data_IF_274099504470
#
_entry.id   IF_274099504470
#
_cell.length_a   1.000
_cell.length_b   1.000
_cell.length_c   1.000
_cell.angle_alpha   90.00
_cell.angle_beta   90.00
_cell.angle_gamma   90.00
#
_symmetry.space_group_name_H-M   'P 1'
#
loop_
_entity.id
_entity.type
_entity.pdbx_description
1 polymer ?
#
# COMPACT_ATOMS: atom_id res chain seq x y z
N UNK A 1 28.28 -17.37 12.80
CA UNK A 1 28.15 -17.27 14.01
C UNK A 1 26.29 -17.47 14.52
N UNK A 2 25.98 -18.10 15.44
CA UNK A 2 24.36 -18.32 15.38
C UNK A 2 24.01 -17.22 16.31
N UNK A 3 22.86 -16.82 15.55
CA UNK A 3 22.39 -16.04 15.93
C UNK A 3 21.12 -16.69 17.17
N UNK A 4 20.78 -15.37 18.24
CA UNK A 4 20.61 -16.32 19.23
C UNK A 4 18.93 -16.68 19.03
N UNK A 5 18.29 -18.02 19.49
CA UNK A 5 16.94 -18.36 19.17
C UNK A 5 16.00 -17.41 20.03
N UNK A 6 16.21 -16.54 20.91
CA UNK A 6 15.41 -15.87 21.31
C UNK A 6 15.07 -14.62 20.70
N UNK A 7 16.38 -14.01 19.15
CA UNK A 7 16.18 -13.07 18.61
C UNK A 7 15.31 -13.62 17.20
N UNK A 8 15.45 -14.67 16.93
CA UNK A 8 14.69 -15.33 15.59
C UNK A 8 12.68 -15.17 16.31
N UNK A 9 12.54 -15.78 17.57
CA UNK A 9 11.68 -16.05 18.10
C UNK A 9 10.58 -14.50 18.61
N UNK A 10 11.52 -13.63 18.83
CA UNK A 10 11.19 -12.28 19.38
C UNK A 10 10.69 -11.34 17.94
N UNK A 11 11.48 -11.47 16.69
CA UNK A 11 11.53 -11.21 15.74
C UNK A 11 10.05 -11.43 14.68
N UNK A 12 10.12 -12.68 15.23
CA UNK A 12 9.24 -13.40 14.37
C UNK A 12 7.65 -13.17 14.72
N UNK A 13 7.73 -12.96 16.37
CA UNK A 13 6.55 -12.51 17.18
C UNK A 13 5.90 -10.94 16.58
N UNK A 14 6.96 -10.25 16.60
CA UNK A 14 6.39 -9.03 16.22
C UNK A 14 6.09 -8.64 15.08
N UNK A 15 6.84 -9.71 13.87
CA UNK A 15 6.22 -9.65 12.15
C UNK A 15 4.71 -10.41 12.47
N UNK A 16 4.61 -11.08 13.22
CA UNK A 16 3.16 -12.03 13.38
C UNK A 16 1.79 -10.72 14.69
N UNK A 17 2.71 -9.99 15.16
CA UNK A 17 2.39 -8.74 15.74
C UNK A 17 1.76 -8.05 14.91
N UNK A 18 2.52 -7.53 13.83
CA UNK A 18 2.15 -6.58 12.67
C UNK A 18 1.38 -6.78 11.91
N UNK A 19 0.75 -8.28 11.81
CA UNK A 19 -0.05 -8.45 10.54
C UNK A 19 -1.46 -8.81 11.48
N UNK A 20 -1.72 -9.04 12.66
CA UNK A 20 -2.24 -8.87 13.74
C UNK A 20 -3.37 -7.25 13.93
N UNK A 21 -2.08 -6.71 14.33
CA UNK A 21 -2.52 -5.47 14.83
C UNK A 21 -2.81 -4.50 13.42
N UNK A 22 -2.16 -4.85 12.05
CA UNK A 22 -2.75 -4.06 11.02
C UNK A 22 -3.98 -4.57 10.42
N UNK A 23 -4.92 -5.88 10.49
CA UNK A 23 -6.03 -6.10 10.31
C UNK A 23 -6.83 -5.70 11.44
N UNK A 24 -6.72 -5.52 12.60
CA UNK A 24 -7.37 -4.93 13.39
C UNK A 24 -7.07 -3.47 13.51
N UNK A 25 -6.07 -2.75 12.73
CA UNK A 25 -6.43 -1.09 12.69
C UNK A 25 -7.40 -0.92 10.97
N UNK A 26 -7.53 -1.55 10.07
CA UNK A 26 -8.07 -2.05 9.13
C UNK A 26 -9.36 -2.05 9.48
N UNK A 27 -10.35 -2.88 10.41
CA UNK A 27 -11.47 -3.16 10.78
C UNK A 27 -12.05 -1.99 11.67
N UNK A 28 -11.24 -1.13 12.43
CA UNK A 28 -11.74 -0.23 13.21
C UNK A 28 -11.56 1.22 13.20
N UNK A 29 -10.31 1.32 12.54
CA UNK A 29 -10.36 3.07 12.46
C UNK A 29 -10.31 2.95 10.58
N UNK A 30 -10.80 4.02 10.08
CA UNK A 30 -10.79 4.83 8.48
C UNK A 30 -9.91 5.75 8.71
N UNK A 31 -8.55 5.91 7.92
CA UNK A 31 -7.77 6.59 7.24
C UNK A 31 -8.41 8.04 6.58
N UNK A 32 -8.87 9.28 7.30
CA UNK A 32 -9.27 9.90 7.03
C UNK A 32 -8.15 10.73 5.29
N UNK A 33 -9.21 10.32 4.03
CA UNK A 33 -8.32 10.03 3.15
C UNK A 33 -7.46 10.90 2.71
N UNK A 34 -6.22 10.76 2.27
CA UNK A 34 -5.37 11.78 1.79
C UNK A 34 -5.55 12.62 0.88
N UNK A 35 -5.73 13.98 0.36
CA UNK A 35 -5.87 14.40 -0.89
C UNK A 35 -5.13 13.31 -2.34
N UNK A 36 -4.77 12.17 -1.86
CA UNK A 36 -4.00 11.39 -2.82
C UNK A 36 -4.81 11.08 -3.36
N UNK A 37 -5.19 10.75 -5.03
CA UNK A 37 -6.27 9.62 -5.17
C UNK A 37 -6.06 8.61 -5.48
N UNK A 38 -7.21 7.73 -5.85
CA UNK A 38 -6.96 6.24 -5.58
C UNK A 38 -5.61 5.86 -5.93
N UNK A 39 -5.09 5.05 -5.47
CA UNK A 39 -3.74 3.93 -5.61
C UNK A 39 -3.74 3.55 -7.04
N UNK A 40 -3.09 4.25 -7.86
CA UNK A 40 -3.21 2.93 -9.11
C UNK A 40 -1.79 2.59 -9.90
N UNK A 41 -1.65 1.42 -10.68
CA UNK A 41 -0.32 1.10 -11.12
C UNK A 41 0.11 2.00 -11.30
N UNK A 42 -0.05 3.10 -12.13
CA UNK A 42 1.01 4.16 -12.41
C UNK A 42 1.62 4.48 -11.10
N UNK A 43 1.60 5.19 -9.91
CA UNK A 43 1.99 5.09 -8.80
C UNK A 43 2.41 4.25 -7.80
N UNK A 44 2.52 2.97 -8.51
CA UNK A 44 3.02 1.77 -7.84
C UNK A 44 4.36 0.96 -8.34
N UNK A 45 4.49 1.68 -9.63
CA UNK A 45 5.43 1.51 -10.98
C UNK A 45 6.05 3.14 -10.38
N UNK A 46 5.98 4.01 -9.86
CA UNK A 46 6.59 5.51 -9.71
C UNK A 46 7.32 5.02 -8.29
N UNK A 47 6.27 3.95 -7.13
CA UNK A 47 7.24 4.02 -6.53
C UNK A 47 8.01 3.00 -6.13
N UNK A 48 8.31 1.88 -7.17
CA UNK A 48 9.10 1.01 -6.99
C UNK A 48 10.05 1.37 -7.61
N UNK A 49 10.06 2.42 -8.50
CA UNK A 49 11.62 2.90 -9.16
C UNK A 49 11.99 3.95 -8.18
N UNK A 50 11.25 4.96 -7.03
CA UNK A 50 11.72 5.47 -5.84
C UNK A 50 12.64 4.60 -5.27
N UNK A 51 11.84 3.44 -4.77
CA UNK A 51 12.27 2.33 -3.88
C UNK A 51 14.04 1.91 -4.23
N UNK A 52 13.78 1.70 -5.41
CA UNK A 52 15.39 1.54 -6.52
C UNK A 52 16.63 2.12 -6.49
N UNK A 53 15.69 3.34 -6.68
CA UNK A 53 17.08 4.86 -6.28
C UNK A 53 17.27 4.77 -4.81
N UNK A 54 16.50 4.99 -3.40
CA UNK A 54 16.54 5.35 -2.38
C UNK A 54 18.12 4.77 -1.93
N UNK A 55 18.26 3.22 -1.83
CA UNK A 55 19.32 3.03 -1.41
C UNK A 55 20.64 3.53 -1.95
N UNK A 56 20.67 3.68 -3.25
CA UNK A 56 22.38 3.97 -3.64
C UNK A 56 22.22 6.23 -3.41
N UNK A 57 21.55 6.43 -3.39
CA UNK A 57 21.15 7.77 -3.11
C UNK A 57 21.14 8.27 -1.54
N UNK A 58 20.70 7.39 -0.90
CA UNK A 58 21.24 7.05 1.03
C UNK A 58 22.88 7.23 0.77
N UNK A 59 23.01 6.06 0.54
CA UNK A 59 24.71 6.09 0.32
C UNK A 59 25.70 7.68 0.16
N UNK A 60 24.82 8.32 -0.96
CA UNK A 60 26.32 9.24 -1.54
C UNK A 60 25.38 10.90 -0.51
N UNK A 61 24.48 10.48 0.57
CA UNK A 61 23.68 11.84 1.31
C UNK A 61 24.99 11.80 2.76
N UNK A 62 24.57 12.92 3.18
CA UNK A 62 25.51 12.38 4.40
C UNK A 62 24.62 11.82 5.65
N UNK A 63 24.97 11.27 6.55
CA UNK A 63 24.31 10.79 7.53
C UNK A 63 22.89 11.71 7.90
N UNK A 64 22.93 12.33 8.60
CA UNK A 64 21.73 13.92 8.59
C UNK A 64 21.09 14.29 7.86
N UNK A 65 21.29 13.72 6.69
CA UNK A 65 20.55 14.26 5.32
C UNK A 65 19.72 12.75 5.50
N UNK A 66 20.28 11.73 5.45
CA UNK A 66 19.34 10.01 5.80
C UNK A 66 18.72 10.59 6.85
N UNK A 67 18.99 10.83 8.07
CA UNK A 67 18.35 11.03 9.38
C UNK A 67 17.52 12.26 8.66
N UNK A 68 17.08 12.95 8.47
CA UNK A 68 16.16 14.14 8.56
C UNK A 68 15.05 13.87 7.45
N UNK A 69 15.49 12.91 5.83
CA UNK A 69 14.53 12.48 5.75
C UNK A 69 13.74 11.13 6.43
N UNK A 70 14.57 10.44 6.74
CA UNK A 70 13.67 8.73 7.70
C UNK A 70 12.64 9.97 8.86
N UNK A 71 13.38 10.79 9.40
CA UNK A 71 12.33 11.56 10.82
C UNK A 71 11.58 12.21 10.03
N UNK A 72 11.24 13.00 8.65
CA UNK A 72 10.33 13.31 7.93
C UNK A 72 9.51 12.00 7.73
N UNK A 73 9.29 11.05 7.49
CA UNK A 73 8.72 10.18 6.63
C UNK A 73 7.57 9.62 7.77
N UNK A 74 8.55 9.06 9.19
CA UNK A 74 7.79 8.39 9.82
C UNK A 74 7.11 9.47 10.53
N UNK A 75 7.46 10.71 10.93
CA UNK A 75 6.54 11.48 11.29
C UNK A 75 5.37 12.19 10.46
N UNK A 76 5.28 12.11 9.42
CA UNK A 76 4.33 12.15 8.38
C UNK A 76 3.51 10.88 8.26
N UNK A 77 3.88 9.41 8.68
CA UNK A 77 3.46 8.80 8.38
C UNK A 77 2.55 8.18 10.36
N UNK A 78 3.17 8.29 10.75
CA UNK A 78 2.94 8.26 12.66
C UNK A 78 1.83 9.27 12.63
N UNK A 79 1.60 10.69 12.25
CA UNK A 79 0.81 11.46 12.24
C UNK A 79 -0.58 10.83 11.58
N UNK A 80 -0.45 10.69 10.42
CA UNK A 80 -1.74 9.77 9.74
C UNK A 80 -2.24 8.77 10.41
N UNK A 81 -1.42 7.86 10.78
CA UNK A 81 -2.35 6.87 11.62
C UNK A 81 -2.69 7.12 12.78
N UNK A 82 -2.39 7.98 13.89
CA UNK A 82 -2.96 8.29 14.60
C UNK A 82 -3.67 9.28 14.74
N UNK A 83 -3.91 10.18 13.68
CA UNK A 83 -4.86 10.85 13.48
C UNK A 83 -6.58 10.86 13.98
N UNK A 84 -6.81 9.18 13.44
CA UNK A 84 -7.97 8.42 14.26
C UNK A 84 -8.44 8.42 15.68
N UNK A 85 -7.66 8.40 15.91
CA UNK A 85 -7.27 8.11 17.64
C UNK A 85 -7.14 9.06 18.71
N UNK A 86 -6.02 10.07 17.89
CA UNK A 86 -5.95 10.84 18.76
C UNK A 86 -6.08 12.37 18.28
N UNK A 87 -7.14 12.42 17.40
CA UNK A 87 -6.98 13.78 16.52
C UNK A 87 -6.37 13.96 16.16
N UNK A 88 -6.26 15.31 15.29
CA UNK A 88 -5.30 15.68 14.39
C UNK A 88 -3.73 16.62 14.71
N UNK A 89 -3.86 17.39 16.42
CA UNK A 89 -2.86 17.92 16.74
C UNK A 89 -2.18 17.01 17.90
N UNK A 90 -2.79 16.19 18.74
CA UNK A 90 -2.41 15.17 19.26
C UNK A 90 -1.49 14.36 18.69
N UNK A 91 -1.98 13.89 17.57
CA UNK A 91 -0.95 12.57 16.48
C UNK A 91 -0.13 13.52 16.01
N UNK A 92 0.18 14.65 15.62
CA UNK A 92 1.50 15.58 15.44
C UNK A 92 2.18 15.62 16.30
N UNK A 93 1.85 16.15 17.59
CA UNK A 93 2.57 16.51 18.90
C UNK A 93 3.41 14.76 19.18
N UNK A 94 2.64 13.44 19.16
CA UNK A 94 2.86 12.35 19.85
C UNK A 94 4.16 11.46 18.42
N UNK A 95 3.80 12.05 17.29
CA UNK A 95 4.40 11.84 15.96
C UNK A 95 5.65 12.28 16.21
N UNK A 96 6.08 13.62 16.53
CA UNK A 96 7.41 14.54 16.38
C UNK A 96 7.84 13.94 18.06
N UNK A 97 7.22 13.37 19.19
CA UNK A 97 8.06 13.20 20.51
C UNK A 97 8.30 11.99 20.14
N UNK A 98 7.91 10.80 19.45
CA UNK A 98 8.52 9.59 19.19
C UNK A 98 9.29 9.34 18.79
N UNK A 99 9.04 10.29 17.74
CA UNK A 99 10.99 10.64 16.75
C UNK A 99 11.91 11.15 17.42
N UNK A 100 12.01 12.17 17.76
CA UNK A 100 12.55 12.90 18.60
C UNK A 100 13.75 12.12 19.45
N UNK A 101 12.53 11.49 20.73
CA UNK A 101 13.16 11.07 21.60
C UNK A 101 13.99 9.28 21.10
N UNK A 102 13.58 9.02 20.22
CA UNK A 102 14.32 7.73 19.27
C UNK A 102 15.66 8.14 18.40
N UNK A 103 15.60 9.63 17.84
CA UNK A 103 16.85 10.37 17.51
C UNK A 103 18.23 10.22 18.61
N UNK A 104 17.26 10.95 19.59
CA UNK A 104 18.05 10.76 21.29
C UNK A 104 18.43 9.79 21.92
N UNK A 105 18.03 9.03 21.72
CA UNK A 105 18.15 7.69 22.55
C UNK A 105 18.38 6.55 22.01
N UNK A 106 17.92 6.29 20.76
CA UNK A 106 18.60 4.98 19.90
C UNK A 106 18.15 3.74 20.27
N UNK A 107 16.83 3.89 20.91
CA UNK A 107 16.35 2.37 21.25
C UNK A 107 15.81 1.27 20.54
N UNK A 108 16.67 0.23 20.20
CA UNK A 108 16.15 -0.89 19.59
C UNK A 108 14.51 -1.11 19.90
N UNK A 109 14.11 -1.39 20.95
CA UNK A 109 12.80 -1.79 21.49
C UNK A 109 11.64 -0.39 20.52
N UNK A 110 12.46 1.15 20.91
CA UNK A 110 11.29 1.73 20.15
C UNK A 110 11.28 2.52 18.83
N UNK A 111 13.02 1.44 18.18
CA UNK A 111 12.59 1.85 17.07
C UNK A 111 11.67 0.61 16.17
N UNK A 112 11.61 -0.49 16.76
CA UNK A 112 11.06 -1.83 16.10
C UNK A 112 9.46 -1.18 16.42
N UNK A 113 8.66 -0.24 17.32
CA UNK A 113 7.38 -0.33 17.83
C UNK A 113 6.97 1.04 16.57
N UNK A 114 8.27 1.88 16.45
CA UNK A 114 8.09 3.17 15.45
C UNK A 114 7.91 2.38 14.10
N UNK A 115 8.70 1.57 13.07
CA UNK A 115 8.34 0.44 12.49
C UNK A 115 7.57 0.19 12.14
N UNK A 116 6.75 -0.76 13.50
CA UNK A 116 5.92 -1.50 13.47
C UNK A 116 4.54 -0.27 12.94
N UNK A 117 4.44 1.00 14.04
CA UNK A 117 3.90 1.69 13.61
C UNK A 117 3.49 2.15 11.99
N UNK A 118 4.52 2.49 11.46
CA UNK A 118 4.61 3.02 10.09
C UNK A 118 4.29 2.40 9.27
N UNK A 119 4.69 0.68 9.17
CA UNK A 119 4.02 -0.51 8.30
C UNK A 119 2.33 -0.58 9.06
N UNK A 120 2.00 -0.34 9.33
CA UNK A 120 0.60 -0.36 9.96
C UNK A 120 -0.51 0.48 9.18
N UNK A 121 0.48 1.95 9.55
CA UNK A 121 0.54 2.84 8.77
C UNK A 121 0.09 3.03 7.27
N UNK A 122 1.26 2.56 6.77
CA UNK A 122 1.23 2.51 5.01
C UNK A 122 0.71 1.65 4.20
N UNK A 123 0.42 0.71 4.89
CA UNK A 123 -0.15 -0.83 4.86
C UNK A 123 -1.91 -0.33 4.60
N UNK A 124 -2.36 0.22 5.54
CA UNK A 124 -3.57 0.25 5.60
C UNK A 124 -4.10 1.21 5.03
N UNK A 125 -3.23 2.55 4.84
CA UNK A 125 -3.47 3.75 3.98
C UNK A 125 -3.60 3.65 2.67
N UNK A 126 -2.62 2.51 1.63
CA UNK A 126 -2.70 2.33 0.64
C UNK A 126 -3.98 1.55 0.20
N UNK A 127 -4.31 0.69 1.29
CA UNK A 127 -5.63 -0.43 0.92
C UNK A 127 -6.70 0.06 1.33
N UNK A 128 -6.71 1.23 2.11
CA UNK A 128 -7.87 1.98 2.23
C UNK A 128 -7.78 3.56 1.06
N UNK A 129 -6.60 3.77 0.17
CA UNK A 129 -6.84 4.69 -1.13
C UNK A 129 -7.21 3.55 -2.45
N UNK A 130 -7.62 1.95 -2.14
CA UNK A 130 -7.92 1.72 -2.89
C UNK A 130 -7.41 1.04 -3.98
N UNK A 131 -5.85 0.44 -3.39
CA UNK A 131 -5.09 -0.63 -4.06
C UNK A 131 -5.98 -1.84 -3.80
N UNK A 132 -5.34 -2.53 -5.47
CA UNK A 132 -5.89 -4.04 -5.70
C UNK A 132 -5.01 -4.95 -5.43
N UNK A 133 -5.58 -6.28 -5.79
CA UNK A 133 -4.55 -7.71 -5.68
C UNK A 133 -3.16 -7.28 -6.35
N UNK A 134 -4.02 -7.31 -7.68
CA UNK A 134 -2.95 -6.89 -8.84
C UNK A 134 -1.56 -6.09 -8.58
N UNK A 135 -2.35 -4.77 -7.98
CA UNK A 135 -0.99 -3.89 -7.64
C UNK A 135 -0.22 -4.32 -6.50
N UNK A 136 -0.75 -4.75 -5.87
CA UNK A 136 0.27 -5.57 -4.66
C UNK A 136 1.16 -6.51 -5.62
N UNK A 137 0.66 -7.88 -6.12
CA UNK A 137 0.94 -8.77 -7.21
C UNK A 137 2.34 -8.13 -8.13
N UNK A 138 2.21 -6.97 -8.87
CA UNK A 138 2.84 -6.28 -9.52
C UNK A 138 4.20 -5.83 -8.61
N UNK A 139 3.63 -4.93 -7.60
CA UNK A 139 4.40 -4.47 -6.62
C UNK A 139 5.96 -5.35 -6.03
N UNK A 140 4.86 -6.71 -5.61
CA UNK A 140 6.11 -7.75 -5.08
C UNK A 140 6.97 -8.46 -6.43
N UNK A 141 6.41 -8.38 -7.85
CA UNK A 141 7.40 -9.27 -8.61
C UNK A 141 8.55 -7.88 -9.30
N UNK A 142 8.03 -6.41 -9.35
CA UNK A 142 9.41 -5.53 -9.08
C UNK A 142 10.47 -5.70 -7.76
N UNK A 143 9.83 -5.72 -6.76
CA UNK A 143 10.61 -6.01 -5.80
C UNK A 143 11.47 -7.25 -5.81
N UNK A 144 10.74 -8.43 -6.46
CA UNK A 144 11.61 -9.66 -5.97
C UNK A 144 12.73 -9.34 -7.27
N UNK A 145 12.37 -8.93 -8.45
CA UNK A 145 13.64 -8.62 -9.16
C UNK A 145 14.64 -8.12 -8.82
N UNK A 146 14.01 -6.34 -8.13
CA UNK A 146 15.18 -5.64 -7.64
C UNK A 146 16.14 -6.00 -6.25
N UNK A 147 15.49 -6.77 -5.63
CA UNK A 147 16.21 -7.68 -4.33
C UNK A 147 16.63 -8.64 -4.49
N UNK A 148 16.44 -9.45 -5.46
CA UNK A 148 17.34 -10.58 -6.47
C UNK A 148 18.75 -9.54 -6.99
N UNK A 149 18.52 -8.44 -7.85
CA UNK A 149 19.48 -7.81 -8.41
C UNK A 149 20.80 -7.48 -7.31
N UNK A 150 20.02 -6.60 -6.37
CA UNK A 150 20.42 -5.94 -5.39
C UNK A 150 21.54 -6.59 -4.05
N UNK A 151 20.60 -7.71 -4.15
CA UNK A 151 21.31 -8.55 -2.98
C UNK A 151 22.46 -9.74 -3.54
N UNK A 152 22.36 -9.99 -4.75
CA UNK A 152 23.36 -11.25 -5.53
C UNK A 152 24.18 -10.86 -6.92
N UNK A 153 24.12 -9.51 -7.11
CA UNK A 153 24.97 -8.72 -8.47
C UNK A 153 25.51 -7.83 -7.90
N UNK A 154 24.77 -6.99 -6.96
CA UNK A 154 25.57 -5.51 -6.28
C UNK A 154 26.22 -5.38 -4.78
N UNK A 155 26.93 -5.16 -4.46
CA UNK A 155 27.12 -4.94 -3.16
C UNK A 155 26.79 -3.65 -2.09
N UNK A 156 25.66 -3.15 -2.81
CA UNK A 156 25.00 -1.85 -2.33
C UNK A 156 24.28 -2.50 -1.15
N UNK A 157 23.59 -3.08 -0.83
CA UNK A 157 23.22 -3.58 -0.31
C UNK A 157 23.53 -3.84 1.58
N UNK A 158 24.91 -4.53 1.28
CA UNK A 158 25.52 -4.60 2.51
C UNK A 158 26.12 -2.93 3.06
N UNK A 159 26.61 -2.39 1.98
CA UNK A 159 26.98 -1.12 2.32
C UNK A 159 25.80 -0.17 2.94
N UNK A 160 24.51 -0.33 2.24
CA UNK A 160 23.60 0.65 2.64
C UNK A 160 23.06 -0.15 4.17
N UNK A 161 23.09 -1.16 4.61
CA UNK A 161 22.58 -1.74 5.89
C UNK A 161 23.48 -1.22 6.36
N UNK A 162 25.06 -1.51 6.35
CA UNK A 162 26.10 -0.91 7.16
C UNK A 162 26.17 0.45 7.35
N UNK A 163 25.78 1.35 6.40
CA UNK A 163 25.59 2.67 7.14
C UNK A 163 24.20 3.26 7.91
N UNK A 164 22.67 2.33 7.64
CA UNK A 164 21.31 2.21 8.24
C UNK A 164 21.67 1.88 9.74
N UNK A 165 22.35 0.38 10.02
CA UNK A 165 22.24 0.10 11.28
C UNK A 165 23.63 1.10 12.23
N UNK A 166 24.05 2.00 11.47
CA UNK A 166 24.19 3.52 12.63
C UNK A 166 23.61 4.32 13.17
N UNK A 167 22.57 4.38 12.23
CA UNK A 167 21.38 5.51 12.70
C UNK A 167 20.16 5.06 12.80
N UNK A 168 19.99 6.60 14.11
CA UNK A 168 18.44 6.04 14.63
C UNK A 168 17.23 5.55 13.57
N UNK A 169 16.30 5.25 14.10
CA UNK A 169 14.80 4.95 12.72
C UNK A 169 15.11 4.17 11.52
N UNK A 170 16.57 3.00 11.75
CA UNK A 170 16.34 1.84 11.35
C UNK A 170 15.44 1.56 10.60
N UNK A 171 15.06 1.24 9.26
CA UNK A 171 13.95 0.37 8.65
C UNK A 171 13.74 -0.95 8.52
N UNK A 172 14.27 -1.44 9.74
CA UNK A 172 14.21 -3.07 10.15
C UNK A 172 13.91 -3.40 11.27
N UNK A 173 12.77 -4.64 11.23
CA UNK A 173 12.57 -5.23 12.65
C UNK A 173 13.14 -5.85 12.61
N UNK A 174 13.68 -5.98 14.29
CA UNK A 174 15.05 -7.40 14.63
C UNK A 174 15.28 -7.16 15.93
N UNK A 175 15.79 -7.98 16.69
CA UNK A 175 15.96 -8.59 17.96
C UNK A 175 17.22 -8.71 18.10
N UNK A 176 18.20 -7.84 19.64
CA UNK A 176 19.64 -8.55 19.78
C UNK A 176 20.34 -7.65 19.09
N UNK A 177 21.69 -7.08 19.46
CA UNK A 177 22.55 -6.45 19.30
C UNK A 177 23.84 -7.37 18.66
N UNK A 178 24.82 -6.93 17.95
CA UNK A 178 26.25 -7.05 16.97
C UNK A 178 25.70 -8.66 16.54
N UNK A 179 26.80 -9.28 16.15
CA UNK A 179 26.73 -10.41 15.32
C UNK A 179 25.78 -11.38 15.10
N UNK A 180 24.73 -10.96 16.67
CA UNK A 180 23.96 -12.46 17.45
C UNK A 180 22.34 -12.24 16.91
N UNK A 181 21.99 -10.81 16.11
CA UNK A 181 20.96 -10.42 15.90
C UNK A 181 20.00 -11.13 14.49
N UNK A 182 19.15 -11.43 15.22
CA UNK A 182 18.21 -11.13 13.57
C UNK A 182 17.32 -10.06 13.37
N UNK A 183 17.43 -9.78 12.04
CA UNK A 183 16.63 -8.85 11.01
C UNK A 183 16.27 -8.72 10.24
N UNK A 184 14.41 -8.42 9.94
CA UNK A 184 13.93 -8.51 9.06
C UNK A 184 13.52 -6.82 8.01
N UNK A 185 13.54 -6.52 6.49
CA UNK A 185 13.89 -5.55 6.17
C UNK A 185 12.04 -4.89 6.48
N UNK A 186 11.91 -3.71 6.78
CA UNK A 186 10.47 -3.11 6.28
C UNK A 186 9.96 -3.37 4.92
N UNK A 187 10.60 -3.01 4.13
CA UNK A 187 10.14 -3.51 2.59
C UNK A 187 9.43 -4.95 2.51
N UNK A 188 10.05 -6.05 3.35
CA UNK A 188 9.54 -7.71 3.22
C UNK A 188 8.40 -7.80 3.88
N UNK A 189 8.17 -6.40 5.31
CA UNK A 189 7.17 -7.15 6.19
C UNK A 189 5.71 -5.87 5.50
N UNK A 190 6.31 -5.01 4.75
CA UNK A 190 5.53 -4.36 4.27
C UNK A 190 4.66 -5.20 2.94
N UNK A 191 5.47 -6.15 2.11
CA UNK A 191 4.75 -6.90 1.33
C UNK A 191 3.53 -7.41 1.89
N UNK A 192 4.19 -8.39 3.01
CA UNK A 192 3.17 -9.32 3.54
C UNK A 192 2.17 -8.66 4.00
N UNK A 193 2.40 -7.64 4.83
CA UNK A 193 1.07 -7.04 5.15
C UNK A 193 0.44 -6.50 4.04
N UNK A 194 0.60 -5.93 3.34
CA UNK A 194 -0.14 -5.11 1.93
C UNK A 194 -0.81 -6.12 1.63
N UNK A 195 -0.25 -7.53 1.29
CA UNK A 195 -0.80 -8.78 0.63
C UNK A 195 -2.45 -9.41 1.24
N UNK A 196 -2.09 -9.42 2.72
CA UNK A 196 -2.74 -9.64 3.89
C UNK A 196 -3.67 -8.51 3.63
N UNK A 197 -4.10 -7.44 4.29
CA UNK A 197 -4.93 -6.33 4.03
C UNK A 197 -5.85 -6.70 2.68
N UNK A 198 -4.89 -6.58 1.57
CA UNK A 198 -5.39 -6.46 -0.10
C UNK A 198 -6.72 -7.90 -0.24
N UNK A 199 -5.97 -8.88 0.54
CA UNK A 199 -6.93 -9.95 0.33
C UNK A 199 -7.92 -10.08 1.21
N UNK A 200 -7.75 -9.52 2.08
CA UNK A 200 -9.29 -9.61 3.47
C UNK A 200 -10.43 -8.71 2.93
N UNK A 201 -9.64 -7.25 2.41
CA UNK A 201 -10.52 -6.37 1.48
C UNK A 201 -11.22 -7.11 0.62
N UNK A 202 -10.40 -7.49 -0.58
CA UNK A 202 -11.05 -8.08 -2.05
C UNK A 202 -11.51 -9.02 -1.83
N UNK A 203 -11.29 -10.05 -1.02
CA UNK A 203 -11.91 -11.51 -0.91
C UNK A 203 -12.47 -11.53 0.11
N UNK A 204 -11.86 -12.19 1.03
CA UNK A 204 -12.27 -12.66 2.45
C UNK A 204 -11.22 -12.36 3.55
N UNK A 205 -11.56 -12.35 4.85
CA UNK A 205 -10.76 -12.66 5.99
C UNK A 205 -10.00 -13.67 6.14
N UNK A 206 -10.57 -14.99 5.63
CA UNK A 206 -10.38 -16.43 5.37
C UNK A 206 -8.86 -15.83 4.46
N UNK A 207 -9.32 -15.64 3.07
CA UNK A 207 -8.23 -15.63 2.34
C UNK A 207 -6.83 -14.53 2.63
N UNK A 208 -7.17 -13.68 2.93
CA UNK A 208 -6.17 -12.56 3.75
C UNK A 208 -5.42 -13.07 4.91
N UNK A 209 -5.84 -13.69 5.77
CA UNK A 209 -5.38 -14.99 6.61
C UNK A 209 -4.73 -16.25 6.33
N UNK A 210 -5.23 -16.91 4.83
CA UNK A 210 -4.19 -17.45 4.63
C UNK A 210 -3.11 -17.03 3.58
N UNK A 211 -3.22 -16.02 3.32
CA UNK A 211 -2.00 -14.63 2.66
C UNK A 211 -0.98 -14.20 3.87
N UNK A 212 -1.43 -14.13 4.86
CA UNK A 212 -0.32 -13.18 5.89
C UNK A 212 0.14 -14.85 6.59
N UNK A 213 -0.18 -16.20 6.74
CA UNK A 213 0.41 -17.10 7.68
C UNK A 213 1.29 -17.78 6.31
N UNK A 214 0.75 -17.91 4.98
CA UNK A 214 1.86 -18.02 3.75
C UNK A 214 3.48 -17.32 3.81
N UNK A 215 3.02 -15.82 4.46
CA UNK A 215 3.43 -14.67 3.99
C UNK A 215 4.95 -14.96 5.26
N UNK A 216 4.42 -15.39 6.80
CA UNK A 216 4.95 -14.88 7.96
C UNK A 216 5.89 -16.52 7.73
N UNK A 217 5.35 -17.80 7.36
CA UNK A 217 5.81 -19.20 6.89
C UNK A 217 7.10 -18.93 6.44
N UNK A 218 7.26 -18.37 5.17
CA UNK A 218 8.24 -18.20 4.20
C UNK A 218 9.46 -17.50 4.96
N UNK A 219 8.88 -16.04 5.90
CA UNK A 219 9.42 -15.03 6.44
C UNK A 219 10.18 -16.19 7.23
N UNK A 220 9.66 -17.24 8.35
CA UNK A 220 9.98 -18.09 9.40
C UNK A 220 10.99 -18.96 8.68
N UNK A 221 10.80 -19.99 8.20
CA UNK A 221 11.46 -20.85 6.97
C UNK A 221 12.94 -20.10 6.60
N UNK A 222 13.27 -18.61 6.13
CA UNK A 222 14.42 -18.03 5.90
C UNK A 222 14.99 -17.62 6.75
N UNK A 223 14.28 -17.16 8.15
CA UNK A 223 14.87 -16.78 9.22
C UNK A 223 15.61 -18.29 10.09
N UNK A 224 14.94 -19.38 9.67
CA UNK A 224 15.57 -21.03 10.11
C UNK A 224 16.99 -21.33 9.55
N UNK A 225 16.44 -21.10 8.05
CA UNK A 225 17.57 -21.17 7.48
C UNK A 225 19.17 -20.38 7.88
N UNK A 226 18.68 -19.11 7.93
CA UNK A 226 19.70 -17.90 8.58
C UNK A 226 20.22 -18.84 9.94
N UNK A 227 20.00 -19.30 10.64
CA UNK A 227 19.57 -19.70 12.00
C UNK A 227 20.37 -20.96 12.15
N UNK A 228 20.09 -22.01 11.34
CA UNK A 228 20.74 -23.21 11.30
C UNK A 228 22.38 -23.10 10.30
N UNK A 229 22.82 -21.74 10.19
CA UNK A 229 24.00 -21.53 9.09
C UNK A 229 24.10 -21.97 7.77
N UNK A 230 22.38 -22.86 7.21
CA UNK A 230 23.29 -22.95 5.96
C UNK A 230 23.10 -22.69 5.05
N UNK A 231 23.04 -20.87 5.45
CA UNK A 231 23.66 -19.69 4.45
C UNK A 231 24.42 -19.06 5.14
N UNK A 232 25.33 -18.18 5.02
CA UNK A 232 26.28 -17.56 5.35
C UNK A 232 26.22 -16.17 4.96
N UNK A 233 25.15 -16.10 3.87
CA UNK A 233 25.02 -14.53 3.65
C UNK A 233 23.75 -14.38 3.50
N UNK A 234 23.28 -13.05 3.65
CA UNK A 234 21.89 -12.41 3.14
C UNK A 234 21.15 -12.73 2.52
N UNK A 235 19.75 -13.66 2.48
CA UNK A 235 19.30 -13.68 1.67
C UNK A 235 18.02 -12.86 1.29
N UNK A 236 17.33 -12.39 0.06
CA UNK A 236 16.67 -11.80 0.19
C UNK A 236 15.20 -12.06 0.24
N UNK A 237 14.38 -12.24 0.97
CA UNK A 237 13.03 -12.20 1.35
C UNK A 237 11.90 -12.98 0.16
N UNK A 238 12.24 -11.51 -0.56
CA UNK A 238 11.16 -11.50 -1.52
C UNK A 238 11.73 -12.41 -3.08
N UNK A 239 12.73 -13.25 -2.89
CA UNK A 239 12.90 -14.29 -3.67
C UNK A 239 12.05 -15.85 -3.49
N UNK A 240 11.16 -15.70 -1.99
CA UNK A 240 10.40 -16.52 -1.48
C UNK A 240 9.34 -15.86 -1.89
N UNK A 241 8.75 -14.59 -1.04
CA UNK A 241 7.50 -13.91 -1.20
C UNK A 241 7.02 -13.61 -2.09
N UNK A 242 7.92 -12.92 -3.20
CA UNK A 242 7.25 -12.25 -4.68
C UNK A 242 6.36 -13.79 -5.64
N UNK A 243 6.98 -14.91 -5.78
CA UNK A 243 6.69 -16.44 -6.45
C UNK A 243 5.23 -16.91 -6.14
N UNK A 244 5.68 -16.53 -4.28
CA UNK A 244 4.57 -17.00 -3.72
C UNK A 244 2.70 -16.09 -3.76
N UNK A 245 3.31 -15.03 -3.84
CA UNK A 245 2.66 -14.14 -4.13
C UNK A 245 1.93 -13.74 -5.33
N UNK A 246 2.48 -14.24 -5.89
CA UNK A 246 2.18 -13.99 -7.97
C UNK A 246 1.52 -15.64 -8.06
N UNK A 247 1.60 -16.72 -7.57
CA UNK A 247 1.18 -17.57 -7.37
C UNK A 247 -0.62 -17.58 -6.70
N UNK A 248 -0.55 -17.25 -5.92
CA UNK A 248 -1.99 -16.76 -4.91
C UNK A 248 -2.66 -15.52 -5.74
N UNK A 249 -2.21 -15.01 -6.27
CA UNK A 249 -2.78 -13.82 -7.43
C UNK A 249 -3.66 -14.74 -8.46
N UNK A 250 -2.47 -15.50 -9.55
CA UNK A 250 -2.88 -16.02 -10.28
C UNK A 250 -4.03 -17.22 -10.29
N UNK A 251 -4.22 -17.62 -9.17
CA UNK A 251 -5.23 -18.72 -8.56
C UNK A 251 -6.41 -17.85 -8.33
N UNK A 252 -5.84 -16.78 -7.22
CA UNK A 252 -7.27 -15.84 -6.99
C UNK A 252 -7.90 -15.34 -8.03
N UNK A 253 -7.04 -14.74 -8.74
CA UNK A 253 -7.65 -13.44 -9.99
C UNK A 253 -9.41 -14.22 -10.55
N UNK A 254 -9.39 -15.03 -10.20
CA UNK A 254 -10.40 -16.03 -11.85
C UNK A 254 -11.68 -15.55 -10.97
N UNK A 255 -11.90 -14.83 -9.25
CA UNK A 255 -12.94 -14.02 -8.67
C UNK A 255 -12.77 -12.59 -9.57
N UNK A 256 -13.94 -12.04 -9.03
CA UNK A 256 -14.19 -10.48 -9.06
C UNK A 256 -13.27 -9.68 -7.72
N UNK A 257 -13.22 -9.04 -7.71
CA UNK A 257 -12.48 -8.14 -6.39
C UNK A 257 -12.99 -6.80 -5.81
N UNK A 258 -13.38 -7.23 -4.38
CA UNK A 258 -14.24 -5.88 -4.42
C UNK A 258 -13.97 -4.61 -3.48
N UNK A 259 -14.51 -3.77 -4.27
CA UNK A 259 -14.13 -2.28 -4.12
C UNK A 259 -13.72 -2.01 -2.37
N UNK A 260 -13.18 -0.73 -1.78
CA UNK A 260 -13.08 -0.58 -0.68
C UNK A 260 -14.18 -0.02 -0.33
N UNK A 261 -15.24 0.77 -1.31
CA UNK A 261 -16.61 1.07 -0.99
C UNK A 261 -17.41 0.11 -0.39
N UNK A 262 -17.77 -1.23 -1.10
CA UNK A 262 -18.28 -2.62 -1.41
C UNK A 262 -17.58 -2.98 0.45
N UNK A 263 -16.08 -3.10 0.64
CA UNK A 263 -15.43 -3.63 1.39
C UNK A 263 -16.11 -2.80 3.47
N UNK A 264 -16.26 -1.33 2.87
CA UNK A 264 -16.43 -0.44 3.72
C UNK A 264 -18.33 -0.43 4.16
N UNK A 265 -19.01 -1.57 3.43
CA UNK A 265 -20.12 -1.68 3.48
C UNK A 265 -21.05 -0.22 3.38
N UNK A 266 -20.28 0.87 2.23
CA UNK A 266 -20.46 2.23 1.95
C UNK A 266 -21.62 1.97 0.63
N UNK A 267 -22.87 1.87 1.03
CA UNK A 267 -23.81 1.96 -0.27
C UNK A 267 -23.26 2.87 -1.44
N UNK A 268 -23.30 2.46 -2.45
CA UNK A 268 -22.81 3.15 -3.91
C UNK A 268 -24.15 4.05 -3.26
N UNK A 269 -23.42 5.57 -3.83
CA UNK A 269 -23.77 6.62 -4.12
C UNK A 269 -25.14 6.21 -4.66
N UNK A 270 -25.70 6.94 -4.72
CA UNK A 270 -26.92 6.62 -5.85
C UNK A 270 -27.05 7.76 -7.11
N UNK A 271 -26.22 7.07 -8.13
CA UNK A 271 -26.21 8.34 -8.89
C UNK A 271 -28.10 8.99 -8.90
N UNK A 272 -27.79 10.17 -9.12
CA UNK A 272 -28.99 11.00 -9.32
C UNK A 272 -30.33 10.03 -10.03
N UNK A 273 -30.75 9.72 -9.85
CA UNK A 273 -32.16 8.76 -10.85
C UNK A 273 -32.57 10.01 -11.25
N UNK A 274 -32.15 10.97 -12.04
CA UNK A 274 -32.39 12.01 -12.95
C UNK A 274 -33.84 11.30 -13.71
N UNK A 275 -34.67 11.29 -13.61
CA UNK A 275 -36.13 11.03 -13.95
C UNK A 275 -35.82 11.28 -15.72
N UNK A 276 -35.63 9.98 -16.03
CA UNK A 276 -35.59 10.25 -17.92
C UNK A 276 -36.56 10.91 -18.51
N UNK A 277 -37.95 11.10 -18.26
CA UNK A 277 -39.41 11.50 -18.73
C UNK A 277 -38.98 12.54 -19.57
N UNK A 278 -38.34 13.98 -18.91
CA UNK A 278 -38.02 14.63 -19.83
C UNK A 278 -37.55 14.61 -20.70
N UNK A 279 -35.77 13.91 -20.88
CA UNK A 279 -34.99 13.71 -21.49
C UNK A 279 -35.65 12.15 -22.97
N UNK A 280 -36.55 11.60 -22.66
CA UNK A 280 -37.40 10.75 -23.13
C UNK A 280 -38.36 11.07 -24.16
N UNK A 281 -38.92 12.63 -23.50
CA UNK A 281 -39.93 13.41 -23.97
C UNK A 281 -39.10 13.68 -25.46
N UNK A 282 -37.74 14.89 -24.94
CA UNK A 282 -37.12 15.18 -26.51
C UNK A 282 -36.27 14.04 -26.84
N UNK A 283 -36.50 13.28 -27.17
CA UNK A 283 -35.67 12.07 -27.93
C UNK A 283 -36.46 11.27 -28.92
N UNK A 284 -37.83 12.10 -29.26
CA UNK A 284 -37.98 11.41 -30.37
C UNK A 284 -36.91 11.54 -31.52
N UNK A 285 -36.54 10.95 -32.26
CA UNK A 285 -36.28 11.29 -33.66
C UNK A 285 -34.63 11.16 -33.64
N UNK A 286 -33.88 11.23 -32.84
CA UNK A 286 -32.41 11.09 -32.24
C UNK A 286 -31.49 10.03 -31.72
N UNK A 287 -30.72 9.89 -32.97
CA UNK A 287 -29.50 8.34 -32.78
C UNK A 287 -28.46 8.84 -32.49
N UNK A 288 -28.01 8.79 -30.66
CA UNK A 288 -26.98 9.26 -30.41
C UNK A 288 -26.91 9.54 -28.66
N UNK A 289 -25.62 9.75 -28.03
CA UNK A 289 -25.52 10.12 -26.81
C UNK A 289 -25.84 11.72 -26.15
N UNK A 290 -26.49 11.38 -25.13
CA UNK A 290 -26.89 12.72 -24.42
C UNK A 290 -26.19 13.35 -23.68
N UNK A 291 -25.94 14.58 -23.28
CA UNK A 291 -25.36 14.72 -22.41
C UNK A 291 -26.46 15.60 -21.86
N UNK A 292 -26.26 15.61 -19.98
CA UNK A 292 -27.41 15.95 -19.10
C UNK A 292 -26.85 17.14 -18.19
N UNK A 293 -26.86 18.55 -18.36
CA UNK A 293 -26.42 19.43 -17.15
C UNK A 293 -27.57 19.29 -16.35
N UNK A 294 -27.65 19.28 -15.04
CA UNK A 294 -28.88 18.58 -14.22
C UNK A 294 -30.20 18.23 -15.07
N UNK A 295 -31.07 19.26 -15.80
CA UNK A 295 -32.62 18.14 -15.84
C UNK A 295 -32.73 18.78 -17.57
N UNK A 296 -31.49 19.25 -18.11
CA UNK A 296 -31.33 20.27 -18.92
C UNK A 296 -30.30 19.39 -20.32
N UNK A 297 -30.98 18.90 -21.87
CA UNK A 297 -29.77 18.48 -22.83
C UNK A 297 -29.28 19.14 -22.99
N UNK A 298 -27.63 19.52 -22.85
CA UNK A 298 -27.16 20.74 -22.79
C UNK A 298 -26.10 20.45 -24.74
N UNK A 299 -25.81 19.15 -24.64
CA UNK A 299 -25.36 18.35 -26.27
C UNK A 299 -25.55 17.12 -26.09
N UNK A 300 -25.60 16.82 -27.75
CA UNK A 300 -26.57 15.58 -28.51
C UNK A 300 -24.87 15.03 -29.46
N UNK A 301 -24.83 14.00 -29.52
CA UNK A 301 -23.24 13.51 -30.48
C UNK A 301 -23.33 11.90 -30.81
N UNK A 302 -23.16 11.21 -31.54
CA UNK A 302 -23.36 10.09 -32.01
C UNK A 302 -21.89 8.88 -30.95
N UNK A 303 -21.30 10.05 -30.57
CA UNK A 303 -20.11 9.26 -29.15
C UNK A 303 -19.97 9.74 -27.91
N UNK A 304 -20.29 9.07 -26.72
CA UNK A 304 -20.21 9.90 -25.16
C UNK A 304 -19.08 10.64 -25.15
N UNK A 305 -17.77 10.69 -25.92
CA UNK A 305 -16.89 11.49 -26.03
C UNK A 305 -16.72 12.99 -26.31
N UNK A 306 -17.65 12.60 -27.65
CA UNK A 306 -18.05 14.25 -28.01
C UNK A 306 -19.26 15.14 -27.50
N UNK A 307 -20.28 14.23 -26.88
CA UNK A 307 -21.19 14.60 -26.07
C UNK A 307 -20.52 15.20 -24.85
N UNK A 308 -19.51 14.86 -24.53
CA UNK A 308 -19.44 15.09 -23.14
C UNK A 308 -18.26 16.50 -23.09
N UNK A 309 -17.69 16.28 -24.47
CA UNK A 309 -16.71 17.93 -24.72
C UNK A 309 -17.77 18.91 -25.10
N UNK A 310 -18.82 18.65 -25.81
CA UNK A 310 -20.20 20.04 -26.40
C UNK A 310 -20.60 20.56 -25.01
N UNK A 311 -20.85 19.36 -24.05
CA UNK A 311 -21.77 19.77 -22.98
C UNK A 311 -20.65 20.71 -21.96
N UNK A 312 -19.49 20.66 -22.03
CA UNK A 312 -18.50 20.97 -21.09
C UNK A 312 -17.78 22.12 -22.31
N UNK A 313 -18.30 22.65 -23.17
CA UNK A 313 -18.30 24.07 -23.49
C UNK A 313 -19.36 24.95 -23.61
N UNK A 314 -20.40 23.88 -23.43
CA UNK A 314 -21.92 24.98 -22.90
C UNK A 314 -21.95 25.18 -21.49
N UNK A 315 -21.49 24.83 -20.32
CA UNK A 315 -21.50 24.52 -18.91
C UNK A 315 -19.72 24.57 -18.52
N UNK A 316 -18.93 24.94 -18.19
CA UNK A 316 -17.68 24.79 -17.93
C UNK A 316 -18.07 24.95 -16.34
N UNK A 317 -17.31 23.37 -16.13
CA UNK A 317 -17.24 23.38 -14.46
C UNK A 317 -18.51 22.15 -14.03
N UNK A 318 -19.44 22.00 -14.78
CA UNK A 318 -20.72 20.94 -14.36
C UNK A 318 -20.21 19.83 -14.90
N UNK A 319 -19.87 18.28 -14.29
CA UNK A 319 -19.51 17.47 -14.50
C UNK A 319 -21.33 16.78 -15.38
N UNK A 320 -21.52 16.39 -17.09
CA UNK A 320 -22.28 16.12 -17.63
C UNK A 320 -22.76 14.89 -17.31
N UNK A 321 -24.19 14.21 -16.81
CA UNK A 321 -24.70 13.05 -17.15
C UNK A 321 -24.68 12.66 -18.49
N UNK A 322 -24.25 11.56 -19.12
CA UNK A 322 -24.32 10.75 -19.97
C UNK A 322 -25.55 9.64 -20.40
N UNK A 323 -26.25 9.71 -21.33
CA UNK A 323 -27.68 8.57 -21.22
C UNK A 323 -27.03 8.54 -22.99
N UNK A 324 -27.53 7.00 -23.67
CA UNK A 324 -27.15 6.57 -25.07
C UNK A 324 -28.92 6.69 -25.49
N UNK A 325 -29.39 7.18 -26.59
CA UNK A 325 -30.75 7.04 -26.89
C UNK A 325 -30.53 5.73 -27.45
N UNK A 326 -31.25 4.99 -27.31
CA UNK A 326 -31.34 3.41 -28.02
C UNK A 326 -32.79 3.40 -28.52
N UNK A 327 -33.69 4.15 -29.24
CA UNK A 327 -34.58 3.67 -30.20
C UNK A 327 -34.36 2.60 -31.25
N UNK A 328 -34.63 1.34 -31.51
CA UNK A 328 -34.96 0.40 -32.64
C UNK A 328 -35.32 1.56 -33.77
N UNK A 329 -35.32 1.46 -34.96
CA UNK A 329 -36.33 1.65 -36.12
C UNK A 329 -37.60 1.73 -35.56
N UNK A 330 -38.91 2.15 -35.76
CA UNK A 330 -39.76 1.51 -36.16
C UNK A 330 -39.90 0.65 -37.54
N UNK A 331 -40.49 -0.51 -37.38
CA UNK A 331 -40.91 -1.46 -39.01
C UNK A 331 -41.92 -1.28 -39.49
#
# INVERSE_FOLDING_TARGET
MEPALSSVLVTLAGCVALVALSLFYLRRWRIERPPIGVVNLRDIVIMSVVLVLIPPLYLRLPSFGVIAVLALVFTVVLSTVLRPVLGQKASWLVALALVGVEIAHRSLALNDVLVLLVLIGAANLWVQSGMRARDVAVFAAGLTVYDALATLVFPTMVDFFGKLATLPLTPVLGWGSGSAGMAVGMGDLLVVVLWTLTLTKSRSLAAGLVGGALGLTALAALMLVLYLGWVNRGLPAMILLGPLILVQYAVLRRRPERTWAEYAGTPPVPLPVVDPSPALKLLHGSTGYLALCGDEVVATAPTAAEAARLARGVRPGQEPLLVLSSEPPPH
#
